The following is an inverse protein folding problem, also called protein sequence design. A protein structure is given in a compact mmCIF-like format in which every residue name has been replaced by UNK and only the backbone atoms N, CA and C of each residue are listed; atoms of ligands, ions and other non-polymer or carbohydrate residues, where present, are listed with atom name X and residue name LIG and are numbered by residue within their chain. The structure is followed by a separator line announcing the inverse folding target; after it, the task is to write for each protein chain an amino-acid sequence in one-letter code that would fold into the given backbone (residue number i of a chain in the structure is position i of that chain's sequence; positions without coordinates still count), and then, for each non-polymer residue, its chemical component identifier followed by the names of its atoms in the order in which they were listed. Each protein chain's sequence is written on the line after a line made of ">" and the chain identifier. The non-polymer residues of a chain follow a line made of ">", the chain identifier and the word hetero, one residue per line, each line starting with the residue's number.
data_IF_187424097926
#
_entry.id   IF_187424097926
#
_cell.length_a   1.000
_cell.length_b   1.000
_cell.length_c   1.000
_cell.angle_alpha   90.00
_cell.angle_beta   90.00
_cell.angle_gamma   90.00
#
_symmetry.space_group_name_H-M   'P 1'
#
loop_
_entity.id
_entity.type
_entity.pdbx_description
1 polymer ?
#
# COMPACT_ATOMS: atom_id res chain seq x y z
N UNK A 1 13.88 14.18 11.59
CA UNK A 1 13.57 12.28 11.00
C UNK A 1 12.23 12.23 11.80
N UNK A 2 11.27 11.41 11.73
CA UNK A 2 10.33 10.58 12.22
C UNK A 2 10.01 9.39 12.44
N UNK A 3 10.93 8.55 11.41
CA UNK A 3 10.97 7.38 11.58
C UNK A 3 12.44 6.80 11.94
N UNK A 4 13.31 7.72 12.23
CA UNK A 4 14.79 7.59 12.96
C UNK A 4 14.89 5.92 14.19
N UNK A 5 15.38 5.23 13.88
CA UNK A 5 15.78 4.06 14.17
C UNK A 5 14.69 3.35 14.13
N UNK A 6 13.44 3.30 13.60
CA UNK A 6 12.48 2.76 12.97
C UNK A 6 12.79 1.31 11.42
N UNK A 7 12.26 0.67 11.49
CA UNK A 7 12.07 -0.76 10.75
C UNK A 7 11.34 -0.86 9.70
N UNK A 8 11.13 -0.38 8.95
CA UNK A 8 9.60 -0.84 7.92
C UNK A 8 10.37 -1.80 7.10
N UNK A 9 8.79 -2.33 6.26
CA UNK A 9 8.81 -3.30 5.42
C UNK A 9 7.92 -3.20 4.65
N UNK A 10 7.89 -2.66 3.23
CA UNK A 10 7.14 -2.13 2.10
C UNK A 10 7.28 -3.39 1.31
N UNK A 11 5.68 -3.81 1.10
CA UNK A 11 5.43 -4.69 -0.21
C UNK A 11 5.05 -4.62 -1.40
N UNK A 12 5.68 -4.77 -2.59
CA UNK A 12 5.43 -4.24 -3.47
C UNK A 12 6.51 -3.13 -4.32
N UNK A 13 7.42 -3.07 -3.76
CA UNK A 13 7.86 -1.28 -3.19
C UNK A 13 9.34 -1.38 -3.95
N UNK A 14 9.20 -2.28 -5.59
CA UNK A 14 9.88 -2.20 -6.56
C UNK A 14 9.68 -1.09 -7.29
N UNK A 15 8.36 -0.41 -7.37
CA UNK A 15 7.96 0.61 -8.70
C UNK A 15 7.13 1.01 -7.68
N UNK A 16 6.45 2.03 -8.32
CA UNK A 16 5.18 2.79 -8.07
C UNK A 16 5.34 3.69 -6.55
N UNK A 17 3.91 3.44 -6.11
CA UNK A 17 3.51 4.26 -4.69
C UNK A 17 4.83 3.53 -3.75
N UNK A 18 4.52 1.85 -4.07
CA UNK A 18 5.67 1.40 -2.51
C UNK A 18 7.07 1.82 -2.71
N UNK A 19 7.73 2.15 -4.09
CA UNK A 19 9.39 2.82 -4.19
C UNK A 19 9.07 3.75 -3.40
N UNK A 20 7.80 4.41 -4.60
CA UNK A 20 7.99 6.30 -3.59
C UNK A 20 7.67 6.19 -1.90
N UNK A 21 6.93 4.98 -1.15
CA UNK A 21 6.89 5.30 0.39
C UNK A 21 7.84 4.64 0.36
N UNK A 22 8.70 3.14 0.25
CA UNK A 22 10.25 3.18 0.61
C UNK A 22 11.42 4.18 0.86
N UNK A 23 11.37 5.12 -0.35
CA UNK A 23 12.37 6.22 -0.17
C UNK A 23 11.79 7.21 1.02
N UNK A 24 10.65 7.59 0.74
CA UNK A 24 10.24 8.62 1.48
C UNK A 24 10.60 8.16 2.88
N UNK A 25 9.98 7.11 3.86
CA UNK A 25 10.34 6.61 4.84
C UNK A 25 12.15 5.98 5.00
N UNK A 26 13.14 6.26 4.15
CA UNK A 26 14.22 6.07 4.12
C UNK A 26 14.55 7.66 4.41
N UNK A 27 13.72 8.39 3.72
CA UNK A 27 14.38 9.75 4.23
C UNK A 27 13.99 10.34 5.28
N UNK A 28 12.95 9.71 6.02
CA UNK A 28 12.74 10.42 7.35
C UNK A 28 13.46 9.07 8.49
N UNK A 29 14.69 8.62 8.19
CA UNK A 29 15.40 7.50 9.05
C UNK A 29 14.92 6.14 9.17
N UNK A 30 14.13 5.79 8.52
CA UNK A 30 13.53 4.57 8.71
C UNK A 30 15.10 3.69 8.19
N UNK A 31 15.33 2.03 8.38
CA UNK A 31 15.45 1.25 7.72
C UNK A 31 14.64 0.39 6.91
N UNK A 32 14.61 0.24 6.11
CA UNK A 32 13.73 -0.11 4.66
C UNK A 32 14.03 -1.61 4.18
N UNK A 33 12.99 -2.58 4.28
CA UNK A 33 12.89 -3.69 3.74
C UNK A 33 12.40 -3.47 2.30
N UNK A 34 12.64 -3.63 1.00
CA UNK A 34 12.29 -3.15 -0.34
C UNK A 34 11.78 -4.46 -0.85
N UNK A 35 10.22 -5.42 -0.34
CA UNK A 35 9.51 -6.66 -1.39
C UNK A 35 9.80 -6.15 -2.60
N UNK A 36 9.97 -7.26 -2.97
CA UNK A 36 9.20 -7.41 -4.60
C UNK A 36 9.19 -8.53 -4.81
N UNK A 37 8.25 -8.87 -5.50
CA UNK A 37 8.15 -10.63 -6.55
C UNK A 37 8.84 -10.70 -7.75
N UNK A 38 8.94 -9.54 -8.55
CA UNK A 38 9.77 -9.80 -9.79
C UNK A 38 10.02 -8.32 -9.91
N UNK A 39 11.10 -8.32 -10.60
CA UNK A 39 11.76 -6.67 -10.99
C UNK A 39 12.42 -6.68 -9.75
N UNK A 40 13.80 -7.80 -9.77
CA UNK A 40 15.37 -7.53 -8.95
C UNK A 40 15.90 -6.66 -8.74
N UNK A 41 15.96 -5.82 -10.34
CA UNK A 41 17.00 -4.85 -10.96
C UNK A 41 16.54 -3.72 -9.96
N UNK A 42 14.90 -3.71 -10.40
CA UNK A 42 14.40 -2.48 -9.76
C UNK A 42 14.39 -2.33 -8.39
N UNK A 43 14.61 -3.18 -7.88
CA UNK A 43 14.37 -2.98 -6.23
C UNK A 43 15.61 -2.95 -5.53
N UNK A 44 16.91 -3.27 -6.16
CA UNK A 44 18.33 -3.58 -6.75
C UNK A 44 18.31 -1.62 -6.41
N UNK A 45 17.50 -1.21 -7.49
CA UNK A 45 17.76 0.06 -7.38
C UNK A 45 17.64 1.37 -6.78
N UNK A 46 15.97 0.66 -6.39
CA UNK A 46 15.53 0.96 -5.04
C UNK A 46 16.39 1.68 -3.59
N UNK A 47 16.92 0.51 -3.34
CA UNK A 47 18.20 -0.02 -2.38
C UNK A 47 19.14 0.90 -2.41
N UNK A 48 19.96 1.05 -3.68
CA UNK A 48 21.12 1.82 -3.82
C UNK A 48 20.37 3.31 -3.70
N UNK A 49 19.50 3.32 -4.47
CA UNK A 49 19.18 4.86 -4.41
C UNK A 49 19.22 5.22 -2.69
N UNK A 50 18.45 4.67 -1.53
CA UNK A 50 18.57 4.84 -0.19
C UNK A 50 19.95 4.78 0.34
N UNK A 51 20.56 3.63 -0.28
CA UNK A 51 22.14 3.75 0.25
C UNK A 51 22.80 5.23 0.14
N UNK A 52 22.21 5.73 -1.33
CA UNK A 52 22.88 6.86 -1.77
C UNK A 52 22.76 8.12 -1.11
N UNK A 53 21.99 8.25 -0.59
CA UNK A 53 21.40 9.18 0.57
C UNK A 53 21.61 8.54 2.06
N UNK A 54 22.13 7.93 2.02
CA UNK A 54 22.44 7.58 3.27
C UNK A 54 21.75 6.86 4.25
N UNK A 55 20.95 6.60 4.15
CA UNK A 55 20.01 5.55 4.62
C UNK A 55 20.50 3.91 4.28
N UNK A 56 19.53 2.79 4.89
CA UNK A 56 19.75 1.56 5.22
C UNK A 56 18.66 0.98 4.67
N UNK A 57 19.15 0.22 3.81
CA UNK A 57 17.65 -0.86 3.03
C UNK A 57 18.28 -2.38 2.18
N UNK A 58 17.41 -3.53 2.27
CA UNK A 58 17.45 -4.54 1.66
C UNK A 58 16.72 -4.70 0.53
N UNK A 59 16.81 -5.44 -0.62
CA UNK A 59 15.68 -5.89 -1.10
C UNK A 59 15.56 -7.24 -0.52
N UNK A 60 14.07 -7.72 -0.63
CA UNK A 60 13.54 -9.02 -0.41
C UNK A 60 12.96 -9.40 -1.02
N UNK A 61 12.74 -10.37 -1.95
CA UNK A 61 12.27 -11.48 -2.93
C UNK A 61 10.74 -12.07 -2.51
N UNK A 62 9.80 -12.01 -2.52
CA UNK A 62 9.07 -12.84 -1.68
C UNK A 62 7.39 -12.52 -2.44
N UNK A 63 6.50 -13.52 -2.64
CA UNK A 63 5.08 -13.40 -3.00
C UNK A 63 4.12 -13.29 -1.77
N UNK A 64 3.67 -12.03 -1.63
CA UNK A 64 2.93 -12.01 -0.90
C UNK A 64 1.61 -12.53 -0.99
N UNK A 65 1.37 -13.39 -1.63
CA UNK A 65 0.38 -14.50 -1.69
C UNK A 65 0.68 -15.97 -1.39
N UNK A 66 1.49 -16.20 -0.85
CA UNK A 66 2.49 -17.12 -0.39
C UNK A 66 2.71 -17.26 1.43
N UNK A 67 1.57 -17.82 2.41
CA UNK A 67 1.81 -17.51 3.25
C UNK A 67 3.41 -17.63 3.93
N UNK A 68 3.47 -18.96 3.44
CA UNK A 68 5.37 -19.25 3.63
C UNK A 68 6.04 -18.12 3.23
N UNK A 69 6.26 -17.60 2.20
CA UNK A 69 7.17 -16.87 1.93
C UNK A 69 7.06 -15.25 2.51
N UNK A 70 5.63 -15.10 2.69
CA UNK A 70 5.16 -13.71 3.23
C UNK A 70 5.83 -14.13 4.96
N UNK A 71 6.01 -14.60 5.73
CA UNK A 71 6.47 -15.17 6.64
C UNK A 71 8.02 -15.32 7.25
N UNK A 72 8.74 -15.89 5.74
CA UNK A 72 9.87 -15.77 5.83
C UNK A 72 10.51 -14.06 5.83
N UNK A 73 9.59 -13.62 4.55
CA UNK A 73 10.10 -12.15 4.14
C UNK A 73 10.28 -11.56 5.81
N UNK A 74 9.55 -11.61 6.23
CA UNK A 74 9.65 -10.89 7.69
C UNK A 74 10.30 -10.98 8.38
N UNK A 75 10.46 -12.35 8.72
CA UNK A 75 11.81 -13.28 9.61
C UNK A 75 13.12 -12.46 8.85
N UNK A 76 13.20 -12.45 8.09
CA UNK A 76 14.46 -11.89 7.16
C UNK A 76 14.75 -10.31 7.19
N UNK A 77 13.40 -9.56 7.09
CA UNK A 77 13.38 -8.09 7.54
C UNK A 77 14.10 -7.65 9.27
N UNK A 78 13.51 -9.09 9.94
CA UNK A 78 14.41 -8.74 11.63
C UNK A 78 15.93 -8.94 11.55
N UNK A 79 16.21 -9.77 10.82
CA UNK A 79 17.26 -10.58 10.71
C UNK A 79 18.64 -9.95 10.34
N UNK A 80 18.37 -8.89 8.92
CA UNK A 80 18.54 -8.24 7.82
C UNK A 80 19.21 -6.58 8.42
N UNK A 81 17.73 -6.42 9.22
CA UNK A 81 17.85 -4.59 9.47
C UNK A 81 17.36 -4.37 11.26
N UNK A 82 17.59 -5.45 11.81
CA UNK A 82 17.25 -5.40 13.35
C UNK A 82 16.19 -5.22 14.14
N UNK A 83 15.07 -5.54 13.28
CA UNK A 83 13.40 -5.44 13.76
C UNK A 83 12.40 -5.37 12.99
N UNK A 84 11.48 -4.81 13.32
CA UNK A 84 10.21 -4.73 12.48
C UNK A 84 9.53 -3.93 13.34
N UNK A 85 9.06 -2.34 13.13
CA UNK A 85 8.20 -1.33 13.58
C UNK A 85 7.04 -1.07 12.83
N UNK A 86 7.61 -1.04 11.59
CA UNK A 86 6.38 -0.95 10.61
C UNK A 86 6.24 -1.41 9.11
N UNK A 87 5.05 -1.97 9.16
CA UNK A 87 4.09 -2.75 7.50
C UNK A 87 3.70 -2.25 6.64
N UNK A 88 4.06 -1.78 5.62
CA UNK A 88 3.00 -1.03 4.38
C UNK A 88 2.56 -2.25 3.71
N UNK A 89 1.57 -2.35 3.70
CA UNK A 89 0.96 -3.42 2.80
C UNK A 89 0.70 -2.67 1.46
N UNK A 90 1.33 -2.75 0.48
CA UNK A 90 1.38 -1.71 -0.64
C UNK A 90 1.07 -2.77 -1.64
N UNK A 91 1.53 -3.99 -2.41
CA UNK A 91 1.28 -5.32 -3.25
C UNK A 91 0.31 -5.03 -3.77
N UNK A 92 0.23 -4.91 -5.25
CA UNK A 92 -1.18 -5.53 -5.49
C UNK A 92 -1.45 -5.96 -6.86
N UNK A 93 -2.34 -6.25 -7.80
CA UNK A 93 -2.40 -6.00 -9.02
C UNK A 93 -3.78 -6.07 -9.09
N UNK A 94 -3.95 -5.50 -10.48
CA UNK A 94 -5.58 -5.60 -11.12
C UNK A 94 -6.07 -5.81 -12.25
N UNK A 95 -7.45 -6.58 -12.70
CA UNK A 95 -7.44 -7.31 -13.48
C UNK A 95 -8.63 -6.46 -14.16
N UNK A 96 -8.97 -6.10 -14.54
CA UNK A 96 -10.16 -5.25 -15.66
C UNK A 96 -10.74 -6.47 -16.54
N UNK A 97 -11.89 -6.53 -16.18
CA UNK A 97 -13.08 -7.51 -16.91
C UNK A 97 -14.75 -6.85 -16.53
N UNK A 98 -15.53 -6.69 -17.52
CA UNK A 98 -16.83 -7.03 -16.92
C UNK A 98 -17.19 -8.42 -16.24
N UNK A 99 -18.09 -7.97 -15.45
CA UNK A 99 -18.66 -9.13 -14.79
C UNK A 99 -19.23 -10.44 -15.43
N UNK A 100 -20.03 -10.20 -16.47
CA UNK A 100 -20.54 -11.07 -17.42
C UNK A 100 -19.42 -11.92 -18.38
N UNK A 101 -18.11 -11.36 -18.51
CA UNK A 101 -17.16 -11.55 -19.41
C UNK A 101 -15.52 -11.74 -18.88
N UNK A 102 -15.93 -11.91 -17.24
CA UNK A 102 -14.52 -11.85 -16.38
C UNK A 102 -13.59 -13.26 -16.35
N UNK A 103 -12.67 -13.38 -16.02
CA UNK A 103 -11.74 -14.62 -16.23
C UNK A 103 -12.13 -14.68 -14.79
N UNK A 104 -12.74 -15.79 -13.84
CA UNK A 104 -13.42 -15.61 -12.28
C UNK A 104 -11.72 -16.21 -12.01
N UNK A 105 -10.98 -17.14 -12.51
CA UNK A 105 -9.60 -17.62 -11.89
C UNK A 105 -8.68 -16.38 -11.78
N UNK A 106 -8.73 -14.75 -12.81
CA UNK A 106 -7.80 -14.14 -12.77
C UNK A 106 -8.70 -13.29 -11.79
N UNK A 107 -10.07 -13.10 -11.22
CA UNK A 107 -11.28 -12.39 -10.47
C UNK A 107 -10.22 -12.80 -9.14
N UNK A 108 -10.48 -14.33 -8.73
CA UNK A 108 -9.30 -15.29 -7.60
C UNK A 108 -8.26 -14.38 -7.48
N UNK A 109 -7.59 -14.79 -8.36
CA UNK A 109 -6.24 -14.39 -8.16
C UNK A 109 -6.20 -12.84 -7.89
N UNK A 110 -6.44 -11.42 -8.32
CA UNK A 110 -6.95 -10.29 -8.02
C UNK A 110 -6.65 -10.75 -6.27
N UNK A 111 -8.01 -11.27 -5.84
CA UNK A 111 -8.49 -11.35 -4.33
C UNK A 111 -6.83 -12.08 -3.67
N UNK A 112 -6.81 -12.63 -4.05
CA UNK A 112 -5.17 -13.77 -3.39
C UNK A 112 -4.14 -13.18 -3.33
N UNK A 113 -3.88 -12.06 -4.31
CA UNK A 113 -2.40 -11.40 -4.41
C UNK A 113 -2.80 -10.18 -3.23
N UNK A 114 -3.96 -9.06 -3.76
CA UNK A 114 -3.97 -7.92 -2.70
C UNK A 114 -4.59 -8.28 -1.03
N UNK A 115 -5.80 -8.83 -1.06
CA UNK A 115 -6.32 -9.11 -0.06
C UNK A 115 -5.93 -9.83 0.86
N UNK A 116 -5.37 -11.23 0.22
CA UNK A 116 -4.32 -12.78 1.07
C UNK A 116 -3.30 -12.02 1.39
N UNK A 117 -2.58 -11.49 0.67
CA UNK A 117 -0.98 -10.62 0.73
C UNK A 117 -1.02 -9.88 2.06
N UNK A 118 -2.16 -8.90 2.05
CA UNK A 118 -2.38 -7.96 3.30
C UNK A 118 -2.70 -9.00 4.24
N UNK A 119 -3.51 -10.03 4.22
CA UNK A 119 -3.84 -11.01 5.42
C UNK A 119 -2.53 -11.74 5.83
N UNK A 120 -1.64 -12.35 4.94
CA UNK A 120 -0.48 -12.93 5.14
C UNK A 120 0.93 -11.96 5.71
N UNK A 121 1.10 -11.11 5.38
CA UNK A 121 1.97 -10.36 5.82
C UNK A 121 1.74 -9.43 7.21
N UNK A 122 0.19 -9.50 7.70
CA UNK A 122 -0.14 -8.37 8.54
C UNK A 122 -0.15 -10.10 10.11
N UNK A 123 -0.61 -11.11 9.61
CA UNK A 123 -0.50 -12.15 10.78
C UNK A 123 0.97 -12.53 11.05
N UNK A 124 1.70 -12.50 9.79
CA UNK A 124 3.42 -12.54 10.07
C UNK A 124 3.86 -11.67 10.90
N UNK A 125 3.51 -10.33 10.56
CA UNK A 125 4.13 -9.21 11.26
C UNK A 125 3.64 -8.89 12.70
N UNK A 126 2.32 -9.44 12.99
CA UNK A 126 1.48 -8.70 14.34
C UNK A 126 2.51 -9.88 15.48
N UNK A 127 3.27 -11.31 15.39
CA UNK A 127 3.78 -12.16 16.05
C UNK A 127 4.84 -11.59 16.68
N UNK A 128 5.73 -9.90 15.91
CA UNK A 128 6.83 -9.36 16.54
C UNK A 128 6.02 -8.07 16.87
N UNK A 129 5.02 -7.36 16.24
CA UNK A 129 4.45 -5.81 16.80
C UNK A 129 4.33 -5.98 18.32
N UNK A 130 3.11 -7.33 18.50
CA UNK A 130 2.31 -7.27 19.52
C UNK A 130 3.34 -7.54 21.07
N UNK A 131 4.08 -8.21 20.17
CA UNK A 131 5.31 -8.27 22.07
C UNK A 131 5.96 -7.52 22.55
N UNK A 132 6.45 -6.47 21.37
CA UNK A 132 7.08 -4.88 21.43
C UNK A 132 6.34 -3.87 21.75
N UNK A 133 4.87 -4.21 22.27
CA UNK A 133 3.84 -3.03 22.20
C UNK A 133 4.09 -2.05 21.62
N UNK A 134 4.94 -1.57 20.21
CA UNK A 134 4.93 -0.86 19.54
C UNK A 134 4.90 -1.12 18.44
N UNK A 135 4.06 -0.70 17.42
CA UNK A 135 3.81 -0.79 15.76
C UNK A 135 3.04 0.13 14.64
N UNK A 136 3.22 0.07 13.94
CA UNK A 136 2.52 0.81 12.97
C UNK A 136 1.90 -0.20 11.30
N UNK A 137 0.94 -0.63 11.32
CA UNK A 137 0.47 -0.94 9.73
C UNK A 137 -0.13 -0.16 9.51
N UNK A 138 0.27 -0.09 7.62
CA UNK A 138 -0.40 0.93 7.06
C UNK A 138 -1.15 0.07 5.51
N UNK A 139 -2.15 -0.27 5.61
CA UNK A 139 -3.01 -0.86 4.32
C UNK A 139 -3.14 0.32 3.46
N UNK A 140 -2.41 0.17 2.02
CA UNK A 140 -2.76 0.58 1.01
C UNK A 140 -3.97 0.04 0.13
N UNK A 141 -5.17 0.64 0.18
CA UNK A 141 -6.11 0.70 -0.46
C UNK A 141 -6.73 1.06 -1.58
N UNK A 142 -7.64 1.86 -2.26
CA UNK A 142 -7.96 2.33 -3.04
C UNK A 142 -9.45 2.92 -2.70
N UNK A 143 -9.57 4.38 -3.35
CA UNK A 143 -10.96 5.02 -3.65
C UNK A 143 -11.93 3.85 -4.23
N UNK A 144 -11.56 2.92 -5.32
CA UNK A 144 -12.37 2.23 -5.55
C UNK A 144 -13.46 1.23 -4.72
N UNK A 145 -12.51 1.13 -3.46
CA UNK A 145 -13.26 0.10 -2.50
C UNK A 145 -14.31 0.58 -1.51
N UNK A 146 -14.64 2.27 -2.17
CA UNK A 146 -16.17 2.81 -1.32
C UNK A 146 -16.59 3.16 -2.43
N UNK A 147 -16.46 3.07 -3.61
CA UNK A 147 -17.26 3.24 -4.92
C UNK A 147 -17.24 2.01 -6.10
N UNK A 148 -18.45 1.75 -6.94
CA UNK A 148 -18.25 1.05 -8.21
C UNK A 148 -17.34 2.11 -9.77
N UNK A 149 -16.81 1.18 -9.93
CA UNK A 149 -16.11 1.48 -11.45
C UNK A 149 -16.39 0.33 -12.23
N UNK A 150 -16.81 0.99 -13.71
CA UNK A 150 -16.78 -0.46 -14.71
C UNK A 150 -15.54 -1.19 -14.97
N UNK A 151 -16.01 -2.68 -14.89
CA UNK A 151 -14.71 -3.51 -15.24
C UNK A 151 -13.73 -3.64 -14.19
N UNK A 152 -13.95 -3.13 -12.64
CA UNK A 152 -13.19 -3.48 -11.57
C UNK A 152 -13.48 -3.73 -10.17
N UNK A 153 -14.58 -5.03 -10.81
CA UNK A 153 -15.49 -5.62 -9.42
C UNK A 153 -14.70 -6.38 -8.91
N UNK A 154 -13.38 -7.16 -9.38
CA UNK A 154 -12.95 -8.20 -8.35
C UNK A 154 -11.71 -7.53 -7.85
N UNK A 155 -11.41 -6.00 -8.36
CA UNK A 155 -10.24 -5.30 -7.88
C UNK A 155 -11.22 -4.83 -6.51
N UNK A 156 -11.93 -4.22 -6.72
CA UNK A 156 -12.75 -3.19 -5.73
C UNK A 156 -13.42 -4.04 -4.35
N UNK A 157 -13.64 -5.19 -4.60
CA UNK A 157 -13.94 -5.92 -3.92
C UNK A 157 -12.69 -6.49 -2.52
N UNK A 158 -11.67 -6.40 -3.69
CA UNK A 158 -10.28 -6.81 -2.55
C UNK A 158 -10.30 -5.38 -2.15
N UNK A 159 -10.24 -4.67 -2.41
CA UNK A 159 -10.03 -3.20 -1.36
C UNK A 159 -11.13 -2.89 -0.72
N UNK A 160 -12.55 -3.41 -0.77
CA UNK A 160 -13.44 -3.26 0.29
C UNK A 160 -12.92 -4.10 1.40
N UNK A 161 -12.35 -5.37 0.96
CA UNK A 161 -12.24 -6.15 1.81
C UNK A 161 -10.92 -6.04 2.63
N UNK A 162 -10.05 -5.14 2.53
CA UNK A 162 -8.76 -4.47 2.94
C UNK A 162 -9.28 -3.34 4.07
N UNK A 163 -10.21 -2.52 3.76
CA UNK A 163 -10.60 -1.74 4.70
C UNK A 163 -11.46 -2.44 5.96
N UNK A 164 -12.56 -3.35 5.35
CA UNK A 164 -12.92 -4.06 6.83
C UNK A 164 -12.13 -4.48 8.05
N UNK A 165 -11.20 -5.28 6.77
CA UNK A 165 -10.23 -5.82 7.98
C UNK A 165 -9.31 -5.14 8.32
N UNK A 166 -8.79 -3.78 7.98
CA UNK A 166 -8.33 -2.31 8.88
C UNK A 166 -9.35 -2.09 9.87
N UNK A 167 -10.22 -2.08 10.04
CA UNK A 167 -10.96 -1.47 11.11
C UNK A 167 -10.65 -2.68 11.94
N UNK A 168 -11.35 -4.22 12.01
CA UNK A 168 -11.44 -5.42 12.57
C UNK A 168 -9.50 -5.23 13.46
N UNK A 169 -8.64 -5.27 12.68
CA UNK A 169 -7.22 -5.57 13.10
C UNK A 169 -6.94 -4.43 14.01
N UNK A 170 -7.31 -3.02 13.82
CA UNK A 170 -7.30 -2.00 14.78
C UNK A 170 -7.99 -1.88 15.72
N UNK A 171 -9.02 -2.82 16.08
CA UNK A 171 -9.92 -2.94 17.68
C UNK A 171 -8.97 -4.49 18.21
N UNK A 172 -8.24 -5.61 17.72
CA UNK A 172 -7.61 -6.46 18.10
C UNK A 172 -6.37 -6.04 18.53
N UNK A 173 -5.59 -4.99 17.95
CA UNK A 173 -4.18 -4.77 17.91
C UNK A 173 -3.97 -3.22 18.81
N UNK A 174 -5.33 -2.48 18.88
CA UNK A 174 -5.17 -1.28 19.61
C UNK A 174 -4.55 -1.47 21.18
N UNK A 175 -4.68 -1.79 21.96
CA UNK A 175 -4.36 -2.54 23.34
C UNK A 175 -3.33 -3.18 23.24
N UNK A 176 -2.45 -3.48 22.49
CA UNK A 176 -1.03 -4.09 22.79
C UNK A 176 0.04 -3.16 21.15
N UNK A 177 -0.56 -1.47 21.80
CA UNK A 177 0.35 -0.54 20.99
C UNK A 177 0.18 -0.45 19.69
N UNK A 178 -0.09 -1.61 18.72
CA UNK A 178 0.24 -1.58 16.91
C UNK A 178 -1.28 -0.72 16.44
N UNK A 179 -1.22 0.17 15.99
CA UNK A 179 -2.08 0.69 15.06
C UNK A 179 -2.00 0.25 13.94
N UNK A 180 -3.30 0.38 13.22
CA UNK A 180 -3.49 -0.07 11.68
C UNK A 180 -5.09 0.79 10.73
N UNK A 181 -4.39 1.27 9.97
CA UNK A 181 -5.03 1.94 9.20
C UNK A 181 -4.92 1.76 7.28
N UNK A 182 -5.59 2.38 6.69
CA UNK A 182 -5.67 2.47 5.41
C UNK A 182 -6.00 3.85 4.48
N UNK A 183 -4.90 3.58 4.11
CA UNK A 183 -4.90 4.47 3.04
C UNK A 183 -5.59 4.41 1.47
N UNK A 184 -6.21 5.31 0.58
CA UNK A 184 -7.23 5.14 -0.34
C UNK A 184 -6.92 6.12 -1.50
N UNK A 185 -5.39 5.70 -2.17
CA UNK A 185 -5.21 6.66 -3.41
C UNK A 185 -6.28 6.52 -3.90
N UNK A 186 -6.79 7.67 -4.93
CA UNK A 186 -7.21 8.39 -6.14
C UNK A 186 -6.37 8.24 -7.07
N UNK A 187 -6.57 8.37 -8.10
CA UNK A 187 -5.75 7.88 -9.87
C UNK A 187 -4.39 9.03 -9.78
N UNK A 188 -3.10 7.62 -9.66
CA UNK A 188 -1.91 8.12 -9.44
C UNK A 188 -1.33 7.43 -10.40
N UNK A 189 -0.69 8.26 -11.44
CA UNK A 189 0.15 7.40 -12.68
C UNK A 189 1.22 6.74 -12.32
N UNK A 190 0.94 5.31 -12.63
CA UNK A 190 1.89 3.82 -12.15
C UNK A 190 1.76 2.91 -13.18
N UNK A 191 2.23 1.83 -13.17
CA UNK A 191 1.95 1.20 -13.73
C UNK A 191 0.90 0.69 -14.21
N UNK A 192 -0.06 0.14 -12.90
CA UNK A 192 -1.20 -0.17 -12.48
C UNK A 192 -2.19 0.81 -13.40
N UNK A 193 -2.17 1.96 -13.65
CA UNK A 193 -2.98 2.59 -14.18
C UNK A 193 -2.68 3.51 -15.75
N UNK A 194 -1.24 3.12 -15.95
CA UNK A 194 -0.74 3.72 -17.06
C UNK A 194 -1.74 2.85 -18.39
N UNK A 195 -2.04 1.48 -18.03
CA UNK A 195 -3.11 1.28 -19.83
C UNK A 195 -3.98 2.33 -19.54
N UNK A 196 -5.01 2.57 -18.42
CA UNK A 196 -5.91 3.26 -18.70
C UNK A 196 -5.50 4.97 -19.51
N UNK A 197 -4.63 4.97 -19.10
CA UNK A 197 -4.23 6.92 -19.28
C UNK A 197 -3.82 6.81 -21.02
N UNK A 198 -3.03 5.76 -21.33
CA UNK A 198 -2.71 5.49 -22.85
C UNK A 198 -3.67 5.54 -23.78
N UNK A 199 -4.97 5.19 -23.55
CA UNK A 199 -6.24 4.94 -24.20
C UNK A 199 -7.05 6.62 -24.41
N UNK A 200 -6.13 7.67 -24.45
CA UNK A 200 -6.71 8.91 -24.45
C UNK A 200 -7.62 9.15 -23.82
N UNK A 201 -7.94 8.55 -22.58
CA UNK A 201 -8.88 8.99 -21.55
C UNK A 201 -8.04 9.59 -20.25
N UNK A 202 -6.71 9.82 -20.08
CA UNK A 202 -6.15 10.58 -19.18
C UNK A 202 -6.96 11.74 -18.60
N UNK A 203 -6.64 12.99 -20.03
CA UNK A 203 -7.38 14.43 -19.89
C UNK A 203 -9.03 14.25 -19.33
N UNK A 204 -9.61 13.25 -19.37
CA UNK A 204 -11.17 13.23 -19.15
C UNK A 204 -11.57 12.25 -17.94
N UNK A 205 -10.20 11.92 -17.28
CA UNK A 205 -10.36 11.50 -16.42
C UNK A 205 -10.08 12.87 -15.35
N UNK A 206 -9.31 13.27 -15.31
CA UNK A 206 -8.43 14.30 -14.72
C UNK A 206 -9.35 15.52 -14.42
N UNK A 207 -10.50 15.62 -15.46
CA UNK A 207 -11.61 16.30 -15.00
C UNK A 207 -12.75 15.95 -14.36
N UNK A 208 -12.67 14.94 -13.84
CA UNK A 208 -13.53 14.18 -13.09
C UNK A 208 -12.90 14.18 -11.67
N UNK A 209 -11.86 14.71 -11.13
CA UNK A 209 -10.90 14.95 -10.25
C UNK A 209 -11.39 16.51 -9.70
N UNK A 210 -11.89 16.62 -8.46
CA UNK A 210 -12.00 18.27 -8.14
C UNK A 210 -10.55 18.74 -8.42
N UNK A 211 -9.78 18.56 -7.94
CA UNK A 211 -8.01 19.37 -7.91
C UNK A 211 -7.84 19.08 -9.29
N UNK A 212 -8.42 18.51 -10.26
CA UNK A 212 -7.90 18.68 -11.94
C UNK A 212 -6.68 18.35 -12.29
N UNK A 213 -5.95 17.17 -11.81
CA UNK A 213 -4.78 16.70 -11.68
C UNK A 213 -4.76 15.34 -10.79
N UNK A 214 -3.72 14.12 -11.54
CA UNK A 214 -3.81 13.25 -11.08
C UNK A 214 -3.08 13.41 -9.69
N UNK A 215 -2.58 12.48 -8.60
CA UNK A 215 -2.34 12.48 -7.71
C UNK A 215 -0.46 12.26 -7.87
N UNK A 216 0.89 13.00 -7.39
CA UNK A 216 2.04 11.91 -7.55
C UNK A 216 1.78 11.06 -6.67
N UNK A 217 2.85 10.11 -6.92
CA UNK A 217 2.99 9.10 -5.52
C UNK A 217 3.86 9.63 -4.58
N UNK A 218 4.77 10.46 -4.82
CA UNK A 218 5.12 11.02 -4.04
C UNK A 218 4.36 11.68 -2.55
N UNK A 219 3.03 12.18 -3.41
CA UNK A 219 1.91 12.46 -2.23
C UNK A 219 1.61 11.85 -1.61
N UNK A 220 1.14 10.23 -2.18
CA UNK A 220 0.36 9.24 -1.60
C UNK A 220 1.64 8.75 -0.43
N UNK A 221 2.89 8.80 -0.82
CA UNK A 221 3.90 8.37 -0.34
C UNK A 221 4.26 8.99 1.73
N UNK A 222 3.78 10.33 1.15
CA UNK A 222 4.20 11.14 2.51
C UNK A 222 2.90 11.29 3.63
N UNK A 223 1.68 10.66 3.21
CA UNK A 223 0.37 10.48 3.51
C UNK A 223 1.02 8.83 4.60
N UNK A 224 1.49 8.00 3.93
CA UNK A 224 1.74 6.44 4.21
C UNK A 224 2.91 6.87 5.61
N UNK A 225 3.79 7.43 5.02
CA UNK A 225 5.02 8.14 6.13
C UNK A 225 4.58 8.76 7.22
N UNK A 226 3.28 9.71 6.73
CA UNK A 226 2.94 10.10 8.23
C UNK A 226 1.95 9.61 8.95
N UNK A 227 0.91 8.74 8.69
CA UNK A 227 0.15 7.65 9.08
C UNK A 227 1.12 6.63 9.88
N UNK A 228 2.52 6.16 9.41
CA UNK A 228 3.23 5.12 10.15
C UNK A 228 3.95 5.71 11.27
N UNK A 229 4.03 7.16 10.89
CA UNK A 229 4.93 7.99 12.04
C UNK A 229 3.84 8.25 13.50
N UNK A 230 4.83 9.23 14.37
CA UNK A 230 4.58 9.66 15.61
C UNK A 230 3.30 10.73 15.46
N UNK A 231 3.55 11.12 14.33
CA UNK A 231 2.16 12.23 14.30
C UNK A 231 0.76 11.92 14.01
N UNK A 232 0.77 10.25 14.04
CA UNK A 232 -0.28 9.17 13.94
C UNK A 232 -0.62 9.17 15.36
N UNK A 233 -0.23 9.27 16.21
CA UNK A 233 -0.17 8.44 17.69
C UNK A 233 -1.25 7.54 18.25
N UNK A 234 -2.48 8.91 17.52
CA UNK A 234 -4.02 8.35 18.41
C UNK A 234 -4.85 7.76 17.49
N UNK A 235 -4.43 7.63 16.03
CA UNK A 235 -4.69 7.05 15.16
C UNK A 235 -4.64 5.38 14.51
N UNK A 236 -6.15 5.12 14.92
CA UNK A 236 -5.94 3.82 14.20
C UNK A 236 -7.58 3.13 14.36
N UNK A 237 -8.02 2.59 13.09
CA UNK A 237 -8.80 2.25 12.41
C UNK A 237 -9.32 3.57 11.34
N UNK A 238 -8.41 4.09 11.04
CA UNK A 238 -8.95 5.40 9.93
C UNK A 238 -8.51 5.00 8.45
N UNK A 239 -9.18 5.41 7.85
CA UNK A 239 -9.90 4.64 6.15
C UNK A 239 -9.43 6.36 5.84
N UNK A 240 -8.08 6.66 5.32
CA UNK A 240 -7.82 8.12 4.74
C UNK A 240 -7.80 7.99 3.37
N UNK A 241 -9.09 9.01 2.76
CA UNK A 241 -8.94 8.95 1.07
C UNK A 241 -7.59 10.20 0.60
N UNK A 242 -6.89 9.82 -0.19
CA UNK A 242 -6.22 10.80 -0.33
C UNK A 242 -6.08 10.89 -2.09
N UNK A 243 -6.88 11.69 -2.45
CA UNK A 243 -7.72 11.30 -4.13
C UNK A 243 -8.10 12.58 -4.76
N UNK A 244 -7.43 14.00 -4.50
CA UNK A 244 -7.90 14.84 -5.16
C UNK A 244 -9.65 15.42 -4.68
N UNK A 245 -10.58 14.66 -4.35
CA UNK A 245 -11.68 14.85 -3.84
C UNK A 245 -12.28 14.38 -4.63
N UNK A 246 -12.14 13.34 -5.26
CA UNK A 246 -12.87 12.12 -6.50
C UNK A 246 -13.60 11.64 -5.28
N UNK A 247 -13.32 10.93 -4.48
CA UNK A 247 -14.58 10.13 -3.52
C UNK A 247 -15.67 10.86 -2.93
N UNK A 248 -15.33 12.21 -2.75
CA UNK A 248 -16.01 12.73 -2.10
C UNK A 248 -17.10 13.57 -2.79
N UNK A 249 -17.70 13.55 -4.16
CA UNK A 249 -18.57 13.51 -5.17
C UNK A 249 -20.17 12.98 -4.31
N UNK A 250 -20.90 13.86 -4.65
CA UNK A 250 -22.16 13.15 -4.64
C UNK A 250 -22.97 13.30 -5.83
N UNK A 251 -22.86 12.27 -6.69
CA UNK A 251 -23.31 12.18 -8.27
C UNK A 251 -22.61 13.20 -8.71
N UNK A 252 -23.29 13.19 -10.29
CA UNK A 252 -22.56 13.60 -11.93
C UNK A 252 -21.95 15.41 -11.33
N UNK A 253 -20.68 15.74 -11.18
CA UNK A 253 -20.33 16.51 -11.11
C UNK A 253 -20.72 17.50 -12.01
N UNK A 254 -20.59 19.04 -11.30
CA UNK A 254 -21.11 20.32 -13.25
C UNK A 254 -20.64 19.40 -14.56
N UNK A 255 -21.15 18.88 -15.30
CA UNK A 255 -20.54 19.67 -16.85
C UNK A 255 -20.00 21.24 -17.39
N UNK A 256 -18.97 21.46 -16.90
CA UNK A 256 -18.42 23.11 -17.09
C UNK A 256 -17.62 22.99 -18.07
#
# INVERSE_FOLDING_TARGET
>A
MILQGRVALVTGASRGIGRATALAMAAEGASVAVNYRSGRDEAAAVVKEIENLGGTAVAIQADVSEPAEAGAMVERTKQELGGLHVLVNNAGISRDGLIFDMDIDEAWRVLKVNFGGVLNCTQAAIAHLMPQRDGSIVNVSSVMAEGGWTGESSYAASKGAINAFTLCCAVEFARFGVRVNAVLPGFTPTELVGPLLDKGKGKALERQIPMRTFAAKEQIAKVITFVAGPGASYMTGAIIRVDGGFGAQLGIGRAG
#
